data_IF_490101212301
#
_entry.id   IF_490101212301
#
_cell.length_a   1.000
_cell.length_b   1.000
_cell.length_c   1.000
_cell.angle_alpha   90.00
_cell.angle_beta   90.00
_cell.angle_gamma   90.00
#
_symmetry.space_group_name_H-M   'P 1'
#
loop_
_entity.id
_entity.type
_entity.pdbx_description
1 polymer ?
#
# COMPACT_ATOMS: atom_id res chain seq x y z
N UNK A 1 1.48 0.46 -34.48
CA UNK A 1 2.78 1.24 -33.35
C UNK A 1 3.03 -0.25 -32.69
N UNK A 2 3.99 -0.59 -32.13
CA UNK A 2 4.74 -1.60 -32.04
C UNK A 2 4.76 -1.69 -30.11
N UNK A 3 3.80 -2.91 -29.54
CA UNK A 3 3.73 -3.15 -28.00
C UNK A 3 4.80 -2.52 -27.24
N UNK A 4 5.95 -2.90 -27.69
CA UNK A 4 7.31 -2.76 -27.42
C UNK A 4 8.04 -1.22 -26.96
N UNK A 5 7.45 -0.56 -28.27
CA UNK A 5 8.02 0.92 -28.29
C UNK A 5 6.68 1.58 -26.95
N UNK A 6 5.88 1.14 -27.06
CA UNK A 6 5.27 1.55 -26.05
C UNK A 6 5.54 1.31 -24.41
N UNK A 7 5.76 0.40 -24.46
CA UNK A 7 6.34 -0.22 -23.08
C UNK A 7 7.37 0.82 -22.78
N UNK A 8 8.28 0.98 -23.92
CA UNK A 8 9.89 1.93 -23.89
C UNK A 8 9.67 3.14 -23.37
N UNK A 9 8.52 3.43 -24.12
CA UNK A 9 8.11 5.23 -23.88
C UNK A 9 7.35 5.27 -22.54
N UNK A 10 6.32 4.28 -22.02
CA UNK A 10 5.92 4.38 -20.61
C UNK A 10 7.37 4.60 -19.61
N UNK A 11 8.51 3.63 -19.83
CA UNK A 11 9.51 3.35 -19.40
C UNK A 11 10.67 4.70 -19.15
N UNK A 12 10.39 5.44 -20.01
CA UNK A 12 11.49 6.53 -19.92
C UNK A 12 10.30 8.05 -19.78
N UNK A 13 9.45 7.77 -19.56
CA UNK A 13 9.20 8.99 -18.95
C UNK A 13 9.34 9.19 -17.30
N UNK A 14 9.49 10.29 -17.01
CA UNK A 14 9.93 10.84 -15.79
C UNK A 14 8.70 10.15 -14.93
N UNK A 15 8.29 8.73 -14.21
CA UNK A 15 7.65 8.54 -13.11
C UNK A 15 7.42 9.60 -11.98
N UNK A 16 6.44 10.10 -11.58
CA UNK A 16 6.07 10.99 -11.16
C UNK A 16 6.44 10.19 -9.39
N UNK A 17 7.38 10.33 -9.21
CA UNK A 17 7.81 9.19 -7.68
C UNK A 17 6.38 9.93 -6.55
N UNK A 18 5.94 9.22 -5.75
CA UNK A 18 5.07 8.96 -5.03
C UNK A 18 5.55 10.43 -3.89
N UNK A 19 4.40 11.25 -3.41
CA UNK A 19 4.29 12.35 -2.91
C UNK A 19 4.18 12.09 -1.39
N UNK A 20 3.52 10.77 -1.26
CA UNK A 20 3.13 10.15 -0.07
C UNK A 20 3.64 8.84 0.16
N UNK A 21 3.77 8.64 1.81
CA UNK A 21 3.69 7.00 1.87
C UNK A 21 3.10 6.43 1.86
N UNK A 22 3.37 5.20 0.76
CA UNK A 22 1.75 4.47 0.83
C UNK A 22 2.39 3.03 1.63
N UNK A 23 1.04 2.32 1.57
CA UNK A 23 1.29 1.02 2.58
C UNK A 23 0.72 0.03 1.16
N UNK A 24 1.60 -1.12 0.85
CA UNK A 24 1.41 -1.86 -0.02
C UNK A 24 0.93 -3.22 0.77
N UNK A 25 -0.33 -3.92 0.40
CA UNK A 25 -0.37 -5.15 1.24
C UNK A 25 -0.95 -6.06 -0.27
N UNK A 26 0.07 -7.42 -0.33
CA UNK A 26 -0.05 -8.46 -1.06
C UNK A 26 -0.77 -9.39 0.02
N UNK A 27 -1.76 -9.91 -0.86
CA UNK A 27 -2.24 -11.45 -0.20
C UNK A 27 -1.68 -12.25 -1.25
N UNK A 28 -1.61 -13.34 -0.85
CA UNK A 28 -1.39 -14.59 -1.63
C UNK A 28 -2.39 -15.96 -1.21
N UNK A 29 -3.40 -15.92 -1.69
CA UNK A 29 -4.19 -16.92 -1.91
C UNK A 29 -4.09 -18.00 -3.26
N UNK A 30 -4.40 -19.24 -2.80
CA UNK A 30 -4.46 -20.53 -4.03
C UNK A 30 -4.84 -20.28 -5.36
N UNK A 31 -6.01 -19.20 -4.90
CA UNK A 31 -7.28 -18.85 -6.21
C UNK A 31 -6.47 -17.64 -6.88
N UNK A 32 -5.51 -17.36 -6.51
CA UNK A 32 -5.02 -15.70 -7.26
C UNK A 32 -4.25 -14.63 -6.12
N UNK A 33 -3.28 -13.94 -6.67
CA UNK A 33 -2.89 -12.85 -5.37
C UNK A 33 -3.32 -11.38 -5.72
N UNK A 34 -4.01 -10.52 -4.27
CA UNK A 34 -4.86 -9.52 -4.80
C UNK A 34 -3.48 -8.60 -4.15
N UNK A 35 -3.51 -7.42 -4.36
CA UNK A 35 -2.97 -6.00 -3.78
C UNK A 35 -4.16 -4.82 -3.28
N UNK A 36 -3.94 -4.76 -2.37
CA UNK A 36 -3.91 -3.37 -1.57
C UNK A 36 -3.57 -2.55 -1.18
N UNK A 37 -3.78 -1.25 -1.55
CA UNK A 37 -2.70 -0.06 -1.46
C UNK A 37 -3.83 0.81 -0.32
N UNK A 38 -2.84 1.42 0.47
CA UNK A 38 -3.47 2.46 1.61
C UNK A 38 -2.61 3.51 1.96
N UNK A 39 -3.18 4.60 1.96
CA UNK A 39 -2.08 5.75 2.64
C UNK A 39 -1.96 6.29 4.08
N UNK A 40 -1.12 5.98 5.29
CA UNK A 40 -1.84 5.99 6.28
C UNK A 40 -1.51 7.68 6.57
N UNK A 41 -1.90 8.24 7.06
CA UNK A 41 -2.44 9.82 7.52
C UNK A 41 -1.50 9.90 8.91
N UNK A 42 -0.83 9.52 9.63
CA UNK A 42 -0.05 9.33 10.93
C UNK A 42 1.64 10.04 10.37
N UNK A 43 1.91 9.25 9.26
CA UNK A 43 3.28 9.51 8.69
C UNK A 43 2.94 10.58 7.08
N UNK A 44 2.01 10.86 6.66
CA UNK A 44 1.83 11.73 5.93
C UNK A 44 0.33 12.75 6.43
N UNK A 45 0.55 13.57 7.11
CA UNK A 45 0.04 14.77 7.60
C UNK A 45 -0.64 15.78 6.66
N UNK A 46 0.03 15.77 5.58
CA UNK A 46 -0.38 17.14 4.74
C UNK A 46 -1.15 16.13 3.75
N UNK A 47 -1.22 14.59 3.58
CA UNK A 47 -2.13 13.64 2.97
C UNK A 47 -3.79 14.49 2.95
N UNK A 48 -4.40 14.40 1.53
CA UNK A 48 -5.65 14.97 1.66
C UNK A 48 -6.08 13.91 0.65
N UNK A 49 -7.37 13.16 0.78
CA UNK A 49 -7.73 12.04 0.15
C UNK A 49 -8.97 12.39 -1.06
N UNK A 50 -9.15 14.01 -0.89
CA UNK A 50 -10.07 14.79 -1.87
C UNK A 50 -8.66 15.37 -2.93
N UNK A 51 -7.52 15.44 -2.88
CA UNK A 51 -6.77 16.00 -3.54
C UNK A 51 -6.21 15.56 -4.88
N UNK A 52 -7.30 14.05 -5.44
CA UNK A 52 -6.77 13.40 -6.61
C UNK A 52 -5.51 12.68 -6.52
N UNK A 53 -5.31 11.83 -5.35
CA UNK A 53 -4.69 10.54 -5.38
C UNK A 53 -4.02 10.09 -7.06
N UNK A 54 -2.89 10.28 -7.42
CA UNK A 54 -2.54 10.01 -8.36
C UNK A 54 -1.22 8.72 -8.17
N UNK A 55 -2.13 7.10 -7.87
CA UNK A 55 -0.94 6.23 -7.78
C UNK A 55 -0.92 5.90 -8.96
N UNK A 56 0.97 6.22 -9.33
CA UNK A 56 1.37 5.17 -10.60
C UNK A 56 1.04 3.80 -10.64
N UNK A 57 0.71 3.46 -11.58
CA UNK A 57 0.37 1.89 -11.77
C UNK A 57 1.94 1.42 -11.73
N UNK A 58 2.60 0.74 -10.57
CA UNK A 58 3.89 -0.14 -10.58
C UNK A 58 3.45 -1.45 -10.47
N UNK A 59 3.97 -2.37 -10.97
CA UNK A 59 4.58 -3.53 -10.27
C UNK A 59 5.42 -3.83 -9.40
N UNK A 60 4.76 -5.05 -8.85
CA UNK A 60 5.42 -5.79 -7.39
C UNK A 60 7.31 -5.78 -7.32
N UNK A 61 7.61 -5.87 -8.01
CA UNK A 61 8.96 -5.31 -8.12
C UNK A 61 9.61 -3.89 -7.57
N UNK A 62 8.60 -3.03 -8.46
CA UNK A 62 8.93 -1.57 -8.48
C UNK A 62 8.47 -1.43 -7.09
N UNK A 63 7.41 -1.50 -6.81
CA UNK A 63 7.25 -1.49 -5.58
C UNK A 63 7.86 -1.83 -3.99
N UNK A 64 8.87 -2.19 -4.40
CA UNK A 64 9.73 -2.85 -3.56
C UNK A 64 10.88 -2.36 -3.48
N UNK A 65 10.79 -1.24 -4.41
CA UNK A 65 12.63 -1.03 -4.86
C UNK A 65 12.43 0.63 -4.72
N UNK A 66 11.07 1.03 -3.98
CA UNK A 66 10.55 2.69 -3.93
C UNK A 66 10.69 2.77 -2.44
N UNK A 67 11.45 3.44 -2.27
CA UNK A 67 11.55 3.88 -0.56
C UNK A 67 10.42 4.13 0.39
N UNK A 68 9.12 5.25 -0.61
CA UNK A 68 8.04 5.26 -0.32
C UNK A 68 6.96 4.37 -0.22
N UNK A 69 7.28 3.23 -0.37
CA UNK A 69 6.16 2.22 -0.22
C UNK A 69 6.61 1.30 1.31
N UNK A 70 5.67 1.24 1.84
CA UNK A 70 5.61 0.22 2.70
C UNK A 70 5.35 -1.35 2.78
N UNK A 71 5.98 -2.10 1.85
CA UNK A 71 5.55 -3.54 1.32
C UNK A 71 5.16 -4.81 2.66
N UNK A 72 3.86 -4.89 2.83
CA UNK A 72 3.82 -6.33 3.30
C UNK A 72 3.08 -7.26 2.49
N UNK A 73 3.85 -7.84 3.35
CA UNK A 73 3.89 -9.23 2.56
C UNK A 73 3.15 -10.27 3.09
N UNK A 74 1.81 -11.17 2.82
CA UNK A 74 0.39 -12.11 3.05
C UNK A 74 0.25 -11.61 4.48
N UNK A 75 -0.50 -10.34 4.72
CA UNK A 75 -0.79 -9.15 6.01
C UNK A 75 0.52 -9.59 6.97
N UNK A 76 1.61 -9.69 6.81
CA UNK A 76 2.37 -10.15 7.84
C UNK A 76 3.68 -8.71 7.87
N UNK A 77 3.53 -8.27 9.45
CA UNK A 77 3.96 -6.65 9.35
C UNK A 77 5.00 -7.68 10.22
N UNK A 78 6.54 -7.69 9.30
CA UNK A 78 7.79 -8.48 10.08
C UNK A 78 8.72 -7.11 10.85
N UNK A 79 9.18 -7.56 11.47
CA UNK A 79 11.02 -6.45 12.15
C UNK A 79 11.25 -5.41 11.24
N UNK A 80 11.76 -5.59 9.68
CA UNK A 80 11.79 -4.75 9.04
C UNK A 80 10.82 -3.96 8.45
N UNK A 81 9.58 -4.18 8.22
CA UNK A 81 8.72 -3.65 8.42
C UNK A 81 8.72 -2.36 9.60
N UNK A 82 8.47 -3.19 10.42
CA UNK A 82 8.32 -1.86 12.13
C UNK A 82 9.77 -1.20 12.06
N UNK A 83 10.88 -1.24 12.11
CA UNK A 83 12.18 -0.43 11.88
C UNK A 83 12.18 0.54 10.64
N UNK A 84 11.33 0.13 9.23
CA UNK A 84 10.97 1.00 8.38
C UNK A 84 9.75 2.15 8.90
N UNK A 85 9.06 1.89 9.34
CA UNK A 85 7.37 2.96 9.87
C UNK A 85 8.43 3.20 10.57
N UNK A 86 9.28 3.07 11.91
CA UNK A 86 10.40 3.94 12.73
C UNK A 86 11.00 5.18 12.24
N UNK A 87 11.42 4.47 11.06
CA UNK A 87 12.46 5.39 10.85
C UNK A 87 11.87 6.73 9.89
N UNK A 88 10.71 6.18 9.19
CA UNK A 88 9.63 7.31 8.66
C UNK A 88 8.87 8.05 9.70
N UNK A 89 8.21 7.44 10.44
CA UNK A 89 7.90 8.69 11.52
C UNK A 89 8.05 9.23 12.36
N UNK A 90 9.68 8.44 12.79
CA UNK A 90 10.45 8.80 13.97
C UNK A 90 9.89 8.40 15.24
N UNK A 91 10.23 8.34 16.12
CA UNK A 91 10.10 7.60 17.45
C UNK A 91 8.88 8.52 18.65
N UNK A 92 8.72 10.01 17.77
CA UNK A 92 7.31 10.20 18.60
C UNK A 92 6.09 10.05 18.20
N UNK A 93 6.18 9.23 16.60
CA UNK A 93 4.85 9.23 15.60
C UNK A 93 4.92 7.57 15.85
N UNK A 94 5.97 6.86 15.84
CA UNK A 94 6.04 5.29 15.85
C UNK A 94 4.95 4.66 16.16
N UNK A 95 4.59 4.48 17.48
CA UNK A 95 3.51 4.07 17.82
C UNK A 95 2.16 4.06 17.35
N UNK A 96 1.64 5.43 17.02
CA UNK A 96 0.40 5.72 16.29
C UNK A 96 0.61 5.39 15.19
N UNK A 97 1.90 5.53 14.20
CA UNK A 97 1.84 4.80 12.95
C UNK A 97 1.61 3.25 12.84
N UNK A 98 2.35 2.60 14.07
CA UNK A 98 2.20 0.91 13.74
C UNK A 98 0.99 0.47 14.03
N UNK A 99 0.14 1.32 15.17
CA UNK A 99 -1.21 1.30 15.13
C UNK A 99 -2.15 1.60 14.16
N UNK A 100 -2.05 2.37 13.31
CA UNK A 100 -2.93 2.78 12.17
C UNK A 100 -2.54 1.94 11.07
N UNK A 101 -1.32 1.44 10.89
CA UNK A 101 -0.70 0.54 9.80
C UNK A 101 -1.59 -0.80 10.40
N UNK A 102 -1.14 -1.67 11.05
CA UNK A 102 -2.03 -2.69 11.69
C UNK A 102 -3.04 -2.85 11.46
N UNK A 103 -4.16 -1.50 11.59
CA UNK A 103 -5.58 -1.66 11.97
C UNK A 103 -5.73 -1.64 10.01
N UNK A 104 -5.12 -1.02 9.53
CA UNK A 104 -5.46 -0.80 7.77
C UNK A 104 -5.13 -2.48 7.54
N UNK A 105 -3.79 -2.92 7.67
CA UNK A 105 -3.92 -4.63 7.33
C UNK A 105 -4.27 -5.58 7.67
N UNK A 106 -5.24 -5.15 9.14
CA UNK A 106 -6.15 -5.85 9.53
C UNK A 106 -7.52 -6.30 8.21
N UNK A 107 -7.82 -4.65 8.38
CA UNK A 107 -9.44 -4.45 7.73
C UNK A 107 -9.61 -5.27 6.10
N UNK A 108 -8.39 -5.17 5.50
CA UNK A 108 -7.97 -5.71 4.29
C UNK A 108 -8.04 -6.78 4.14
N UNK A 109 -7.36 -7.81 5.62
CA UNK A 109 -7.56 -8.82 5.49
C UNK A 109 -8.97 -9.32 5.93
N UNK A 110 -9.54 -8.78 6.70
CA UNK A 110 -11.07 -9.19 6.79
C UNK A 110 -12.18 -9.22 5.39
N UNK A 111 -11.93 -7.90 4.62
CA UNK A 111 -12.48 -7.69 3.28
C UNK A 111 -12.48 -8.60 2.63
N UNK A 112 -10.78 -9.16 2.23
CA UNK A 112 -10.62 -10.13 1.65
C UNK A 112 -10.76 -12.19 1.86
N UNK A 113 -11.16 -12.00 3.34
CA UNK A 113 -11.24 -13.55 3.93
C UNK A 113 -12.95 -13.60 4.05
N UNK A 114 -13.91 -12.72 4.26
CA UNK A 114 -14.94 -12.90 4.93
C UNK A 114 -15.97 -11.89 3.64
N UNK A 115 -15.61 -11.08 2.88
CA UNK A 115 -16.15 -9.72 2.38
C UNK A 115 -16.62 -8.51 3.28
N UNK A 116 -16.22 -8.45 4.25
CA UNK A 116 -16.67 -7.94 5.76
C UNK A 116 -16.17 -6.71 5.38
N UNK A 117 -17.49 -5.63 5.76
CA UNK A 117 -16.36 -4.18 5.86
C UNK A 117 -16.92 -3.76 7.15
N UNK A 118 -16.53 -3.59 8.22
CA UNK A 118 -16.49 -2.93 9.51
C UNK A 118 -17.08 -4.33 10.42
N UNK A 119 -16.86 -5.63 10.04
CA UNK A 119 -17.78 -6.84 10.53
C UNK A 119 -18.99 -7.05 9.88
N UNK A 120 -19.47 -5.92 9.09
CA UNK A 120 -20.94 -6.41 8.17
C UNK A 120 -20.81 -7.59 6.89
N UNK A 121 -20.82 -8.76 6.66
CA UNK A 121 -21.14 -9.45 5.87
C UNK A 121 -21.29 -7.99 4.66
N UNK A 122 -20.85 -8.49 3.32
CA UNK A 122 -20.90 -7.91 1.55
C UNK A 122 -21.83 -9.20 1.95
N UNK A 123 -23.07 -9.14 1.66
CA UNK A 123 -24.40 -10.48 1.21
C UNK A 123 -24.53 -9.39 -0.05
N UNK A 124 -23.87 -10.08 -1.34
CA UNK A 124 -24.59 -9.98 -2.27
C UNK A 124 -26.06 -9.93 -2.23
N UNK A 125 -26.86 -9.30 -2.89
CA UNK A 125 -28.61 -9.68 -2.69
C UNK A 125 -28.20 -9.91 -4.50
#
# INVERSE_FOLDING_TARGET
MDSKAIEEQIRKEPRKKNKFYSVYVVAHSKEGGSATEFIPEIINPDFNPYDGYNSSTYGDEEVRKDEMFIYIDNYRITKEVKDQIKKIAGSKKYKAALEEIEKGVQEIKETEEYGTVNGVPLIEK
#
